data_IF_758308875477
#
_entry.id   IF_758308875477
#
_cell.length_a   1.000
_cell.length_b   1.000
_cell.length_c   1.000
_cell.angle_alpha   90.00
_cell.angle_beta   90.00
_cell.angle_gamma   90.00
#
_symmetry.space_group_name_H-M   'P 1'
#
loop_
_entity.id
_entity.type
_entity.pdbx_description
1 polymer ?
#
# COMPACT_ATOMS: atom_id res chain seq x y z
N UNK A 1 -2.90 5.00 2.95
CA UNK A 1 -2.62 3.55 2.45
C UNK A 1 -0.83 3.20 2.77
N UNK A 2 -0.52 4.36 2.29
CA UNK A 2 0.68 4.18 1.64
C UNK A 2 1.91 3.82 3.39
N UNK A 3 1.65 4.27 4.76
CA UNK A 3 1.94 4.29 5.64
C UNK A 3 2.48 2.35 5.97
N UNK A 4 0.98 1.70 5.57
CA UNK A 4 1.21 0.27 5.79
C UNK A 4 1.99 -1.02 5.15
N UNK A 5 2.32 -0.02 3.97
CA UNK A 5 3.72 -0.37 3.02
C UNK A 5 4.42 -0.29 3.65
N UNK A 6 4.92 0.24 4.64
CA UNK A 6 6.22 0.98 5.30
C UNK A 6 5.92 -0.21 6.25
N UNK A 7 5.39 -0.68 7.21
CA UNK A 7 5.40 -1.76 7.56
C UNK A 7 5.38 -3.08 7.10
N UNK A 8 5.03 -3.22 6.48
CA UNK A 8 4.97 -5.14 5.55
C UNK A 8 5.03 -4.45 3.99
N UNK A 9 6.27 -4.86 3.36
CA UNK A 9 6.71 -4.90 1.99
C UNK A 9 5.66 -5.07 0.81
N UNK A 10 4.92 -6.75 1.41
CA UNK A 10 4.11 -6.98 0.47
C UNK A 10 3.07 -7.36 0.98
N UNK A 11 1.75 -7.18 0.34
CA UNK A 11 0.39 -7.12 0.38
C UNK A 11 -0.49 -7.72 -0.81
N UNK A 12 -1.35 -8.66 0.28
CA UNK A 12 -2.05 -8.95 -1.02
C UNK A 12 -3.28 -7.76 -1.17
N UNK A 13 -4.53 -8.39 -2.04
CA UNK A 13 -5.57 -7.14 -1.67
C UNK A 13 -6.59 -7.27 -0.66
N UNK A 14 -6.99 -8.58 -0.13
CA UNK A 14 -7.61 -8.92 0.63
C UNK A 14 -7.11 -8.68 2.12
N UNK A 15 -5.78 -8.59 1.79
CA UNK A 15 -5.02 -8.20 3.46
C UNK A 15 -5.35 -7.14 3.48
N UNK A 16 -5.31 -6.16 2.21
CA UNK A 16 -5.22 -5.03 2.64
C UNK A 16 -6.37 -4.15 2.43
N UNK A 17 -7.23 -5.15 2.22
CA UNK A 17 -8.86 -4.41 2.23
C UNK A 17 -9.11 -4.52 3.98
N UNK A 18 -8.94 -5.81 4.53
CA UNK A 18 -9.01 -6.13 5.81
C UNK A 18 -8.80 -4.80 7.08
N UNK A 19 -7.21 -4.79 6.54
CA UNK A 19 -6.14 -3.93 7.39
C UNK A 19 -7.07 -2.41 7.27
N UNK A 20 -7.50 -1.74 6.03
CA UNK A 20 -8.32 -0.48 6.05
C UNK A 20 -9.80 -0.50 6.30
N UNK A 21 -10.32 -1.69 6.65
CA UNK A 21 -11.68 -1.59 7.37
C UNK A 21 -12.05 -0.12 7.82
N UNK A 22 -13.43 0.04 7.92
CA UNK A 22 -14.43 -0.41 6.84
C UNK A 22 -14.42 0.27 5.81
N UNK A 23 -13.38 1.02 5.07
CA UNK A 23 -13.03 1.13 3.90
C UNK A 23 -13.90 0.39 2.72
N UNK A 24 -14.52 0.79 1.83
CA UNK A 24 -14.91 0.20 0.65
C UNK A 24 -13.68 -0.63 -0.16
N UNK A 25 -14.32 -1.50 -0.95
CA UNK A 25 -13.62 -2.52 -1.83
C UNK A 25 -13.40 -1.49 -3.00
N UNK A 26 -13.94 -1.02 -3.57
CA UNK A 26 -13.80 -0.03 -4.72
C UNK A 26 -13.46 1.39 -4.27
N UNK A 27 -13.13 2.06 -3.23
CA UNK A 27 -12.37 2.60 -2.76
C UNK A 27 -10.91 2.54 -2.88
N UNK A 28 -10.45 1.42 -2.04
CA UNK A 28 -9.20 1.02 -1.97
C UNK A 28 -8.57 0.57 -3.43
N UNK A 29 -9.54 -0.11 -4.10
CA UNK A 29 -9.16 -0.03 -5.56
C UNK A 29 -8.82 1.01 -6.34
N UNK A 30 -9.48 1.82 -6.48
CA UNK A 30 -9.47 3.40 -6.84
C UNK A 30 -8.18 3.83 -6.53
N UNK A 31 -7.87 4.09 -4.69
CA UNK A 31 -6.83 4.86 -4.57
C UNK A 31 -5.50 3.93 -4.52
N UNK A 32 -5.32 2.13 -4.57
CA UNK A 32 -4.87 1.77 -5.36
C UNK A 32 -3.77 1.85 -6.37
N UNK A 33 -4.81 1.74 -7.87
CA UNK A 33 -5.02 1.79 -8.43
C UNK A 33 -4.31 3.57 -9.28
N UNK A 34 -4.56 4.80 -8.48
CA UNK A 34 -3.73 6.02 -8.79
C UNK A 34 -2.30 6.06 -8.16
N UNK A 35 -1.83 4.93 -6.69
CA UNK A 35 -0.78 4.74 -6.36
C UNK A 35 0.45 4.18 -7.39
N UNK A 36 -0.59 3.13 -8.12
CA UNK A 36 0.55 2.56 -9.03
C UNK A 36 0.84 3.50 -10.41
N UNK A 37 -0.18 4.85 -10.58
CA UNK A 37 -0.19 5.48 -11.89
C UNK A 37 0.67 6.48 -11.46
N UNK A 38 0.75 6.82 -9.94
CA UNK A 38 1.65 7.82 -9.61
C UNK A 38 3.40 7.33 -9.31
N UNK A 39 3.46 5.91 -9.72
CA UNK A 39 4.94 5.29 -9.72
C UNK A 39 5.34 4.82 -8.15
N UNK A 40 4.20 5.06 -7.06
CA UNK A 40 4.96 4.99 -5.74
C UNK A 40 4.43 3.26 -5.37
N UNK A 41 3.74 2.59 -6.25
CA UNK A 41 3.39 1.42 -5.63
C UNK A 41 3.36 0.21 -6.81
N UNK A 42 3.75 -0.90 -6.83
CA UNK A 42 4.00 -1.47 -8.07
C UNK A 42 2.74 -2.60 -8.05
N UNK A 43 2.32 -3.02 -8.58
CA UNK A 43 0.98 -4.12 -8.95
C UNK A 43 1.88 -5.22 -9.42
N UNK A 44 2.32 -6.37 -8.83
CA UNK A 44 2.85 -7.66 -9.23
C UNK A 44 1.57 -8.93 -9.58
N UNK A 45 1.77 -9.24 -10.51
CA UNK A 45 0.74 -10.82 -10.75
C UNK A 45 1.09 -12.05 -10.96
N UNK A 46 1.61 -12.86 -10.36
CA UNK A 46 2.24 -14.38 -10.87
C UNK A 46 0.90 -14.75 -11.18
N UNK A 47 1.19 -15.19 -12.42
CA UNK A 47 0.37 -15.72 -13.28
C UNK A 47 0.47 -17.64 -12.88
N UNK A 48 0.94 -17.80 -11.84
CA UNK A 48 1.03 -19.47 -10.98
C UNK A 48 -0.36 -19.71 -10.74
N UNK A 49 -0.26 -20.92 -10.43
CA UNK A 49 -1.51 -21.83 -10.02
C UNK A 49 -1.37 -21.69 -8.09
N UNK A 50 -1.99 -21.50 -7.35
CA UNK A 50 -3.19 -20.41 -7.69
C UNK A 50 -2.29 -19.26 -7.90
N UNK A 51 -3.27 -18.18 -8.87
CA UNK A 51 -3.01 -16.67 -9.01
C UNK A 51 -2.82 -15.72 -8.15
N UNK A 52 -1.71 -15.37 -7.83
CA UNK A 52 -1.56 -14.51 -7.19
C UNK A 52 -1.17 -12.80 -7.58
N UNK A 53 -1.69 -12.15 -6.67
CA UNK A 53 -2.05 -10.56 -7.16
C UNK A 53 -1.34 -10.23 -5.60
N UNK A 54 0.27 -9.27 -5.81
CA UNK A 54 0.80 -8.30 -4.33
C UNK A 54 0.94 -6.81 -4.70
N UNK A 55 1.03 -6.49 -4.06
CA UNK A 55 1.49 -4.87 -4.18
C UNK A 55 2.85 -4.74 -3.45
N UNK A 56 3.76 -3.81 -3.78
CA UNK A 56 5.00 -3.73 -3.11
C UNK A 56 5.11 -1.92 -3.25
N UNK A 57 6.18 -1.32 -2.62
CA UNK A 57 6.66 -0.32 -2.67
C UNK A 57 7.58 0.14 -3.99
N UNK A 58 7.38 1.16 -4.53
CA UNK A 58 8.66 1.24 -5.61
C UNK A 58 9.83 2.00 -4.86
N UNK A 59 10.96 2.12 -5.63
CA UNK A 59 12.30 2.72 -5.20
C UNK A 59 11.41 3.94 -4.70
N UNK A 60 10.97 4.80 -5.57
CA UNK A 60 10.23 6.16 -5.66
C UNK A 60 9.19 6.42 -4.40
N UNK A 61 8.73 5.33 -4.04
CA UNK A 61 7.72 5.20 -2.83
C UNK A 61 8.64 4.70 -1.03
N UNK A 62 9.65 4.22 -1.85
CA UNK A 62 10.65 4.15 -0.68
C UNK A 62 11.04 5.13 -0.43
N UNK A 63 11.46 6.18 -0.94
CA UNK A 63 12.28 7.43 -0.86
C UNK A 63 11.30 8.59 -0.45
N UNK A 64 10.00 7.80 -0.31
CA UNK A 64 8.49 9.21 0.40
C UNK A 64 8.78 8.78 1.72
N UNK A 65 9.48 7.49 2.49
CA UNK A 65 9.01 6.78 3.33
C UNK A 65 9.38 7.79 5.05
N UNK A 66 10.55 8.63 4.80
CA UNK A 66 10.65 9.73 5.88
C UNK A 66 9.67 10.92 5.48
N UNK A 67 9.04 11.45 4.59
CA UNK A 67 8.07 11.86 4.90
C UNK A 67 7.08 11.58 5.42
N UNK A 68 6.52 10.33 4.98
CA UNK A 68 5.03 9.73 5.24
C UNK A 68 5.50 9.29 7.07
N UNK A 69 6.37 9.05 7.64
CA UNK A 69 6.83 8.68 8.91
C UNK A 69 6.74 10.38 9.69
N UNK A 70 7.14 11.44 9.16
CA UNK A 70 7.13 12.69 9.97
C UNK A 70 6.17 13.08 9.49
N UNK A 71 4.88 13.07 8.95
CA UNK A 71 3.75 12.74 8.94
C UNK A 71 2.72 12.17 10.06
N UNK A 72 3.10 10.89 10.34
CA UNK A 72 2.12 10.25 11.17
C UNK A 72 2.90 10.32 12.64
N UNK A 73 4.26 10.75 12.58
CA UNK A 73 4.78 11.27 13.94
C UNK A 73 4.13 12.97 14.70
N UNK A 74 3.83 13.55 13.71
CA UNK A 74 2.89 14.97 13.80
C UNK A 74 1.68 15.07 14.35
N UNK A 75 0.81 14.03 13.71
CA UNK A 75 -0.31 13.86 14.15
C UNK A 75 -0.53 13.18 15.58
N UNK A 76 0.96 12.34 16.51
CA UNK A 76 0.72 11.88 17.93
C UNK A 76 -0.05 10.86 17.84
N UNK A 77 0.26 10.06 16.61
CA UNK A 77 0.28 8.51 16.48
C UNK A 77 1.50 7.49 16.76
N UNK A 78 1.57 7.45 18.58
CA UNK A 78 2.57 7.42 19.20
C UNK A 78 2.95 5.33 18.88
N UNK A 79 3.88 5.75 18.49
CA UNK A 79 4.62 4.33 18.09
C UNK A 79 4.64 3.07 19.15
#
# INVERSE_FOLDING_TARGET
>A
ILYRFIQQSNWHFGELNASVSPCPTRMLARQLAQLCADGLIQKHTLTTQPLVTTYHLTAEGMALKPIILAIAKWEGYSV
#
